data_IF_115086460335
#
_entry.id   IF_115086460335
#
_cell.length_a   1.000
_cell.length_b   1.000
_cell.length_c   1.000
_cell.angle_alpha   90.00
_cell.angle_beta   90.00
_cell.angle_gamma   90.00
#
_symmetry.space_group_name_H-M   'P 1'
#
loop_
_entity.id
_entity.type
_entity.pdbx_description
1 polymer ?
#
# COMPACT_ATOMS: atom_id res chain seq x y z
N UNK A 1 -70.28 59.77 40.20
CA UNK A 1 -70.31 58.33 39.64
C UNK A 1 -68.90 58.73 38.73
N UNK A 2 -67.70 58.25 39.06
CA UNK A 2 -66.91 56.80 39.95
C UNK A 2 -65.81 56.77 39.67
N UNK A 3 -64.78 57.06 40.60
CA UNK A 3 -63.79 56.14 40.96
C UNK A 3 -62.77 55.84 39.87
N UNK A 4 -61.27 56.38 40.22
CA UNK A 4 -59.91 55.84 40.88
C UNK A 4 -59.44 54.60 39.84
N UNK A 5 -58.38 55.30 39.97
CA UNK A 5 -56.75 54.09 39.58
C UNK A 5 -56.82 52.18 39.63
N UNK A 6 -55.70 51.86 39.03
CA UNK A 6 -54.84 50.97 39.66
C UNK A 6 -54.51 49.96 38.62
N UNK A 7 -53.35 49.68 37.84
CA UNK A 7 -52.17 48.66 38.19
C UNK A 7 -52.65 47.03 37.22
N UNK A 8 -52.19 46.51 36.67
CA UNK A 8 -51.12 45.27 37.38
C UNK A 8 -50.86 44.51 35.99
N UNK A 9 -50.02 43.98 35.39
CA UNK A 9 -49.78 42.66 35.11
C UNK A 9 -50.16 41.46 35.22
N UNK A 10 -50.19 40.39 34.38
CA UNK A 10 -50.23 38.87 34.20
C UNK A 10 -51.48 38.71 33.27
N UNK A 11 -50.76 37.61 32.07
CA UNK A 11 -50.00 36.07 32.05
C UNK A 11 -50.24 35.28 30.49
N UNK A 12 -49.07 34.91 30.45
CA UNK A 12 -48.93 33.40 29.77
C UNK A 12 -47.88 33.36 29.39
N UNK A 13 -46.93 32.24 29.88
CA UNK A 13 -46.30 31.31 29.34
C UNK A 13 -45.30 31.42 28.64
N UNK A 14 -43.96 31.26 28.82
CA UNK A 14 -43.30 29.85 29.21
C UNK A 14 -41.62 29.86 28.69
N UNK A 15 -40.74 29.80 29.59
CA UNK A 15 -39.91 28.88 29.88
C UNK A 15 -38.67 29.92 29.11
N UNK A 16 -37.47 29.52 29.95
CA UNK A 16 -35.87 29.79 30.42
C UNK A 16 -34.88 29.29 29.33
N UNK A 17 -33.87 30.10 29.12
CA UNK A 17 -33.13 29.91 27.57
C UNK A 17 -32.13 29.05 27.50
N UNK A 18 -32.43 28.64 26.21
CA UNK A 18 -31.60 27.94 25.43
C UNK A 18 -30.11 28.69 24.94
N UNK A 19 -28.97 28.21 25.21
CA UNK A 19 -27.74 28.67 24.82
C UNK A 19 -27.27 27.60 23.80
N UNK A 20 -27.08 27.77 22.20
CA UNK A 20 -27.07 26.84 20.95
C UNK A 20 -25.63 27.26 21.61
N UNK A 21 -24.73 26.41 21.94
CA UNK A 21 -23.29 26.06 21.46
C UNK A 21 -22.95 25.10 20.63
N UNK A 22 -22.98 25.82 19.45
CA UNK A 22 -22.67 24.92 18.37
C UNK A 22 -21.23 23.77 19.03
N UNK A 23 -21.47 22.75 19.45
CA UNK A 23 -20.68 21.64 19.63
C UNK A 23 -20.17 21.26 18.51
N UNK A 24 -18.70 21.35 18.01
CA UNK A 24 -18.10 21.01 17.28
C UNK A 24 -17.95 19.53 16.96
N UNK A 25 -19.02 18.76 16.09
CA UNK A 25 -18.52 17.12 15.75
C UNK A 25 -17.30 16.95 14.57
N UNK A 26 -16.33 16.91 15.47
CA UNK A 26 -15.44 16.06 15.08
C UNK A 26 -15.09 14.92 15.04
N UNK A 27 -15.75 14.33 13.85
CA UNK A 27 -16.04 13.08 13.96
C UNK A 27 -14.70 12.35 13.77
N UNK A 28 -14.67 12.03 15.41
CA UNK A 28 -13.64 10.92 15.63
C UNK A 28 -13.52 10.08 14.66
N UNK A 29 -12.69 9.85 13.98
CA UNK A 29 -12.01 8.20 13.08
C UNK A 29 -12.13 7.77 14.06
N UNK A 30 -12.45 6.61 14.89
CA UNK A 30 -12.48 5.94 15.46
C UNK A 30 -11.56 4.29 14.73
N UNK A 31 -10.52 5.23 15.29
CA UNK A 31 -9.31 3.56 14.33
C UNK A 31 -9.84 2.23 15.00
N UNK A 32 -10.56 1.86 14.87
CA UNK A 32 -10.88 0.29 15.24
C UNK A 32 -9.60 0.09 16.07
N UNK A 33 -9.63 -0.16 17.44
CA UNK A 33 -8.33 -0.93 18.29
C UNK A 33 -7.99 -2.31 17.43
N UNK A 34 -7.50 -2.66 16.38
CA UNK A 34 -7.10 -3.99 16.24
C UNK A 34 -6.49 -4.44 17.28
N UNK A 35 -7.11 -5.29 17.69
CA UNK A 35 -6.51 -6.67 18.74
C UNK A 35 -5.70 -6.46 18.45
N UNK A 36 -4.37 -6.60 19.48
CA UNK A 36 -2.83 -6.93 19.96
C UNK A 36 -2.68 -8.30 18.66
N UNK A 37 -3.55 -8.43 18.92
CA UNK A 37 -3.52 -10.37 17.61
C UNK A 37 -3.41 -9.80 16.41
N UNK A 38 -4.55 -9.11 15.97
CA UNK A 38 -4.18 -8.53 14.78
C UNK A 38 -2.81 -7.51 14.12
N UNK A 39 -2.47 -7.08 14.95
CA UNK A 39 -1.28 -6.11 14.58
C UNK A 39 -0.28 -7.40 14.53
N UNK A 40 -0.38 -8.09 15.14
CA UNK A 40 0.91 -9.27 15.27
C UNK A 40 0.89 -9.60 14.03
N UNK A 41 0.08 -9.81 13.63
CA UNK A 41 -0.28 -10.73 12.19
C UNK A 41 -0.04 -9.66 11.15
N UNK A 42 -0.53 -8.72 11.22
CA UNK A 42 -0.07 -7.65 10.48
C UNK A 42 1.63 -7.54 9.67
N UNK A 43 2.19 -7.30 11.05
CA UNK A 43 4.22 -7.25 11.24
C UNK A 43 4.39 -8.18 10.63
N UNK A 44 4.03 -9.87 11.25
CA UNK A 44 4.14 -11.01 10.16
C UNK A 44 4.19 -11.22 8.97
N UNK A 45 3.39 -10.46 8.10
CA UNK A 45 2.81 -10.65 6.77
C UNK A 45 3.45 -9.58 5.98
N UNK A 46 3.83 -8.55 6.41
CA UNK A 46 4.51 -7.59 6.07
C UNK A 46 6.27 -8.12 6.44
N UNK A 47 6.84 -8.63 7.18
CA UNK A 47 7.55 -8.96 7.12
C UNK A 47 7.99 -10.09 5.87
N UNK A 48 6.68 -11.61 5.69
CA UNK A 48 6.73 -12.18 4.22
C UNK A 48 6.46 -11.23 3.17
N UNK A 49 6.05 -10.11 3.35
CA UNK A 49 6.14 -9.39 1.63
C UNK A 49 7.49 -9.04 1.23
N UNK A 50 8.18 -8.42 2.78
CA UNK A 50 9.54 -7.73 2.69
C UNK A 50 10.27 -8.42 2.22
N UNK A 51 10.91 -10.15 2.71
CA UNK A 51 11.31 -10.94 1.98
C UNK A 51 11.35 -11.04 0.79
N UNK A 52 10.39 -11.27 -0.09
CA UNK A 52 9.85 -11.72 -1.06
C UNK A 52 10.37 -10.04 -1.99
N UNK A 53 10.26 -8.96 -1.52
CA UNK A 53 10.45 -7.84 -2.44
C UNK A 53 11.76 -7.58 -2.24
N UNK A 54 12.59 -8.34 -1.36
CA UNK A 54 14.13 -8.35 -0.92
C UNK A 54 15.04 -9.04 -2.62
N UNK A 55 14.67 -10.33 -2.13
CA UNK A 55 14.81 -11.53 -3.47
C UNK A 55 14.52 -11.01 -4.93
N UNK A 56 12.92 -10.23 -4.98
CA UNK A 56 13.10 -9.97 -6.21
C UNK A 56 14.02 -8.40 -6.98
N UNK A 57 14.37 -7.67 -6.12
CA UNK A 57 15.44 -6.71 -5.95
C UNK A 57 16.48 -7.33 -6.30
N UNK A 58 16.90 -8.08 -5.16
CA UNK A 58 18.57 -8.64 -5.81
C UNK A 58 18.82 -9.61 -6.58
N UNK A 59 17.64 -10.09 -7.05
CA UNK A 59 17.41 -10.70 -8.72
C UNK A 59 17.89 -9.65 -9.52
N UNK A 60 17.02 -8.58 -9.67
CA UNK A 60 17.02 -7.46 -10.54
C UNK A 60 18.35 -6.51 -10.38
N UNK A 61 19.12 -6.23 -9.26
CA UNK A 61 20.71 -5.75 -9.07
C UNK A 61 21.79 -6.68 -9.71
N UNK A 62 21.56 -8.00 -9.39
CA UNK A 62 21.97 -9.16 -10.47
C UNK A 62 22.25 -9.08 -11.73
N UNK A 63 20.76 -9.06 -12.25
CA UNK A 63 20.28 -8.90 -13.60
C UNK A 63 20.60 -7.86 -14.46
N UNK A 64 21.13 -6.62 -13.80
CA UNK A 64 21.72 -4.97 -14.11
C UNK A 64 23.01 -5.12 -14.07
N UNK A 65 24.06 -5.71 -12.94
CA UNK A 65 25.00 -6.42 -13.41
C UNK A 65 25.76 -6.72 -14.40
N UNK A 66 24.94 -7.61 -15.09
CA UNK A 66 24.91 -8.06 -16.32
C UNK A 66 24.88 -7.69 -17.58
N UNK A 67 26.40 -7.46 -17.51
CA UNK A 67 26.95 -6.55 -19.37
C UNK A 67 26.99 -7.66 -20.24
N UNK A 68 26.26 -7.69 -21.38
CA UNK A 68 26.58 -8.18 -22.79
C UNK A 68 27.44 -7.25 -23.17
N UNK A 69 28.78 -8.31 -23.10
CA UNK A 69 29.99 -7.30 -24.30
C UNK A 69 29.13 -6.74 -25.98
N UNK A 70 30.01 -5.79 -25.99
CA UNK A 70 29.85 -5.02 -27.17
C UNK A 70 30.31 -5.78 -28.58
N UNK A 71 30.53 -7.32 -28.29
CA UNK A 71 30.85 -7.78 -29.08
C UNK A 71 29.73 -8.99 -29.39
N UNK A 72 29.23 -9.01 -28.40
CA UNK A 72 28.36 -10.23 -28.47
C UNK A 72 28.51 -11.53 -28.22
N UNK A 73 30.05 -11.78 -28.02
CA UNK A 73 31.05 -13.23 -27.57
C UNK A 73 30.91 -13.37 -26.13
N UNK A 74 30.67 -13.03 -25.26
CA UNK A 74 30.62 -13.44 -23.71
C UNK A 74 29.80 -13.79 -23.14
N UNK A 75 28.44 -13.87 -24.00
CA UNK A 75 27.03 -14.27 -22.86
C UNK A 75 26.68 -15.48 -23.36
N UNK A 76 26.24 -16.49 -22.55
CA UNK A 76 25.51 -17.45 -22.71
C UNK A 76 24.66 -17.75 -21.77
N UNK A 77 23.53 -18.02 -22.40
CA UNK A 77 22.26 -18.77 -21.45
C UNK A 77 22.28 -19.86 -21.49
N UNK A 78 21.93 -20.69 -20.34
CA UNK A 78 21.66 -21.94 -20.33
C UNK A 78 20.50 -21.85 -19.41
N UNK A 79 19.22 -22.69 -19.49
CA UNK A 79 18.28 -23.02 -18.82
C UNK A 79 18.20 -24.67 -19.02
N UNK A 80 18.32 -25.13 -17.88
CA UNK A 80 17.86 -26.23 -17.36
C UNK A 80 16.63 -27.09 -16.82
N UNK A 81 16.30 -28.21 -17.12
CA UNK A 81 14.83 -28.39 -16.75
C UNK A 81 15.26 -29.57 -15.64
N UNK A 82 14.17 -29.73 -14.52
CA UNK A 82 14.00 -30.82 -13.65
C UNK A 82 14.47 -32.31 -14.35
N UNK A 83 14.51 -32.59 -15.39
CA UNK A 83 14.24 -33.60 -15.55
C UNK A 83 16.14 -33.39 -16.17
N UNK A 84 16.57 -32.79 -16.15
CA UNK A 84 18.23 -32.29 -16.69
C UNK A 84 18.91 -32.28 -17.53
N UNK A 85 17.87 -32.21 -18.67
CA UNK A 85 17.54 -30.99 -19.98
C UNK A 85 18.33 -29.89 -20.15
N UNK A 86 19.13 -29.64 -20.85
CA UNK A 86 19.97 -28.00 -21.03
C UNK A 86 19.97 -27.77 -22.38
N UNK A 87 19.04 -26.63 -21.88
CA UNK A 87 19.06 -25.91 -23.45
C UNK A 87 20.04 -24.45 -23.31
N UNK A 88 21.50 -24.42 -24.49
CA UNK A 88 22.08 -23.75 -23.95
C UNK A 88 22.37 -22.92 -25.29
N UNK A 89 22.27 -21.03 -25.32
CA UNK A 89 22.71 -20.46 -26.42
C UNK A 89 23.67 -19.61 -26.07
N UNK A 90 24.73 -19.18 -26.74
CA UNK A 90 25.37 -17.90 -27.15
C UNK A 90 25.19 -16.89 -28.20
N UNK A 91 23.94 -16.91 -28.43
CA UNK A 91 23.11 -16.44 -29.91
C UNK A 91 22.58 -15.03 -29.29
N UNK A 92 23.78 -14.07 -29.73
CA UNK A 92 23.05 -12.55 -28.94
C UNK A 92 21.28 -12.27 -28.92
N UNK A 93 20.89 -11.83 -29.95
CA UNK A 93 19.44 -11.80 -30.01
C UNK A 93 18.87 -12.65 -28.83
N UNK A 94 18.87 -13.89 -28.76
CA UNK A 94 18.38 -14.74 -27.91
C UNK A 94 18.66 -14.42 -26.60
N UNK A 95 20.05 -14.18 -25.97
CA UNK A 95 20.24 -14.05 -25.01
C UNK A 95 19.90 -12.09 -24.91
N UNK A 96 19.48 -11.06 -25.64
CA UNK A 96 19.02 -10.05 -25.07
C UNK A 96 17.39 -10.07 -25.11
N UNK A 97 16.91 -10.81 -26.06
CA UNK A 97 15.79 -10.92 -26.07
C UNK A 97 15.30 -11.40 -24.41
N UNK A 98 15.59 -12.43 -23.57
CA UNK A 98 15.76 -13.49 -22.68
C UNK A 98 15.99 -12.39 -21.34
N UNK A 99 17.39 -11.77 -21.13
CA UNK A 99 17.12 -10.84 -20.64
C UNK A 99 16.03 -9.61 -20.43
N UNK A 100 15.99 -9.15 -21.57
CA UNK A 100 14.64 -8.03 -21.83
C UNK A 100 13.35 -8.89 -20.62
N UNK A 101 13.14 -9.86 -21.36
CA UNK A 101 12.09 -10.39 -20.97
C UNK A 101 11.95 -10.54 -19.20
N UNK A 102 13.19 -10.90 -18.81
CA UNK A 102 13.29 -11.61 -17.31
C UNK A 102 13.41 -10.01 -16.64
N UNK A 103 13.74 -9.02 -17.37
CA UNK A 103 13.86 -7.85 -16.64
C UNK A 103 12.23 -7.13 -16.32
N UNK A 104 11.40 -7.47 -17.45
CA UNK A 104 10.14 -7.15 -17.64
C UNK A 104 9.70 -8.10 -16.45
N UNK A 105 9.92 -9.22 -16.50
CA UNK A 105 8.43 -10.04 -15.46
C UNK A 105 9.23 -9.51 -13.78
N UNK A 106 10.44 -9.30 -13.54
CA UNK A 106 10.94 -9.12 -12.06
C UNK A 106 10.62 -7.54 -12.16
N UNK A 107 10.48 -6.30 -12.88
CA UNK A 107 9.89 -5.11 -12.86
C UNK A 107 8.46 -5.21 -12.42
N UNK A 108 7.44 -5.95 -12.83
CA UNK A 108 6.13 -6.14 -12.87
C UNK A 108 5.66 -6.89 -11.69
N UNK A 109 6.59 -7.96 -11.07
CA UNK A 109 6.58 -8.50 -9.60
C UNK A 109 7.12 -7.67 -8.22
N UNK A 110 8.08 -6.80 -8.61
CA UNK A 110 8.50 -6.12 -7.86
C UNK A 110 6.83 -5.01 -7.72
N UNK A 111 6.50 -4.18 -8.48
CA UNK A 111 5.41 -3.36 -8.13
C UNK A 111 4.24 -3.97 -7.64
N UNK A 112 3.77 -5.29 -7.75
CA UNK A 112 2.91 -6.13 -7.59
C UNK A 112 2.92 -6.24 -5.82
N UNK A 113 4.69 -6.81 -5.38
CA UNK A 113 4.82 -7.00 -4.29
C UNK A 113 4.57 -5.76 -3.67
N UNK A 114 5.33 -4.52 -3.89
CA UNK A 114 4.95 -2.94 -3.54
C UNK A 114 3.64 -2.55 -3.17
N UNK A 115 2.63 -3.35 -3.76
CA UNK A 115 1.28 -3.01 -3.72
C UNK A 115 0.74 -4.19 -2.98
N UNK A 116 0.91 -4.74 -2.49
CA UNK A 116 0.75 -5.66 -1.06
C UNK A 116 1.03 -5.05 0.29
N UNK A 117 2.58 -4.13 0.05
CA UNK A 117 3.09 -3.22 1.12
C UNK A 117 2.27 -2.26 1.05
N UNK A 118 0.79 -1.84 1.51
CA UNK A 118 0.15 -1.13 1.73
C UNK A 118 -0.52 -0.85 3.32
N UNK A 119 0.01 0.84 3.71
CA UNK A 119 0.14 0.96 5.23
C UNK A 119 -1.80 1.10 5.47
N UNK A 120 -2.33 1.46 4.51
CA UNK A 120 -3.52 2.24 5.06
C UNK A 120 -4.60 1.24 5.34
#
# INVERSE_FOLDING_TARGET
MTIAAVKKATNGKSVTPSMETKKDEQVVKENPILSLEKRIQKVQNLGIVIEKWKKLNDAKQNLSEFQLGNDGLSSTITLKDASGREFKTSHNIVVSTVLESVQAVLDQKIVEVEAQINFE
#
